data_IF_454734150673
#
_entry.id   IF_454734150673
#
_cell.length_a   1.000
_cell.length_b   1.000
_cell.length_c   1.000
_cell.angle_alpha   90.00
_cell.angle_beta   90.00
_cell.angle_gamma   90.00
#
_symmetry.space_group_name_H-M   'P 1'
#
loop_
_entity.id
_entity.type
_entity.pdbx_description
1 polymer ?
#
# COMPACT_ATOMS: atom_id res chain seq x y z
N UNK A 1 2.94 22.34 36.23
CA UNK A 1 2.72 20.73 36.23
C UNK A 1 2.82 20.57 34.72
N UNK A 2 4.29 19.80 35.01
CA UNK A 2 4.72 19.78 33.35
C UNK A 2 4.26 18.12 33.75
N UNK A 3 3.38 17.44 32.79
CA UNK A 3 3.15 16.31 32.74
C UNK A 3 4.14 15.68 31.89
N UNK A 4 4.70 14.90 33.30
CA UNK A 4 5.83 13.67 32.38
C UNK A 4 5.19 13.48 30.93
N UNK A 5 5.39 13.68 30.08
CA UNK A 5 5.04 12.59 28.83
C UNK A 5 5.46 11.39 29.30
N UNK A 6 5.24 9.99 29.91
CA UNK A 6 5.84 8.96 29.69
C UNK A 6 6.64 8.30 28.28
N UNK A 7 8.11 8.50 27.94
CA UNK A 7 8.77 8.31 26.92
C UNK A 7 8.67 6.99 26.17
N UNK A 8 7.73 5.93 27.12
CA UNK A 8 7.88 4.75 26.85
C UNK A 8 6.16 4.33 27.20
N UNK A 9 5.73 3.17 26.14
CA UNK A 9 4.26 2.55 26.69
C UNK A 9 4.79 1.42 26.25
N UNK A 10 4.42 0.30 27.12
CA UNK A 10 4.49 -1.39 26.42
C UNK A 10 3.15 -1.50 26.60
N UNK A 11 2.47 -2.30 25.74
CA UNK A 11 1.29 -3.06 25.64
C UNK A 11 1.61 -4.99 25.32
N UNK A 12 1.00 -5.71 26.18
CA UNK A 12 1.07 -6.80 26.41
C UNK A 12 0.24 -7.36 24.89
N UNK A 13 0.63 -8.10 24.29
CA UNK A 13 0.00 -8.50 23.20
C UNK A 13 -0.89 -9.89 23.91
N UNK A 14 -1.83 -10.69 23.89
CA UNK A 14 -2.78 -11.29 24.00
C UNK A 14 -3.28 -12.51 22.57
N UNK A 15 -3.27 -13.35 23.33
CA UNK A 15 -3.96 -14.39 22.08
C UNK A 15 -4.85 -15.72 23.07
N UNK A 16 -5.97 -15.30 22.75
CA UNK A 16 -6.53 -15.87 23.54
C UNK A 16 -6.45 -15.38 25.66
N UNK A 17 -6.42 -16.79 26.05
CA UNK A 17 -6.42 -16.50 27.28
C UNK A 17 -4.74 -16.00 27.54
N UNK A 18 -3.69 -16.58 26.62
CA UNK A 18 -2.23 -16.52 26.88
C UNK A 18 -1.58 -14.97 26.42
N UNK A 19 -0.62 -14.56 27.69
CA UNK A 19 0.34 -13.82 26.99
C UNK A 19 1.22 -14.39 26.05
N UNK A 20 1.56 -13.91 24.95
CA UNK A 20 2.29 -14.09 23.57
C UNK A 20 3.22 -13.24 23.36
N UNK A 21 3.66 -12.26 24.12
CA UNK A 21 4.61 -11.00 23.98
C UNK A 21 4.07 -9.91 23.81
N UNK A 22 5.24 -8.75 23.27
CA UNK A 22 4.40 -7.31 23.90
C UNK A 22 5.17 -6.23 22.66
N UNK A 23 4.67 -5.47 22.59
CA UNK A 23 4.89 -3.95 22.17
C UNK A 23 5.17 -3.08 22.35
N UNK A 24 6.17 -2.39 22.39
CA UNK A 24 6.79 -1.11 23.14
C UNK A 24 7.10 0.15 22.10
N UNK A 25 6.50 1.03 22.58
CA UNK A 25 6.68 2.27 21.79
C UNK A 25 7.32 3.31 22.49
N UNK A 26 8.68 3.79 21.91
CA UNK A 26 9.25 4.70 23.03
C UNK A 26 9.54 6.04 22.03
N UNK A 27 10.27 6.78 23.00
CA UNK A 27 10.19 8.16 22.55
C UNK A 27 11.37 8.51 22.09
N UNK A 28 12.29 8.75 20.85
CA UNK A 28 13.62 9.26 21.13
C UNK A 28 13.31 10.40 20.45
N UNK A 29 13.76 10.91 18.93
CA UNK A 29 13.97 11.94 17.81
C UNK A 29 12.55 11.57 17.59
N UNK A 30 12.44 10.08 16.91
CA UNK A 30 11.09 9.72 16.68
C UNK A 30 10.25 8.85 17.46
N UNK A 31 9.16 8.13 17.44
CA UNK A 31 8.83 7.48 18.04
C UNK A 31 9.24 5.64 17.38
N UNK A 32 9.97 5.26 18.31
CA UNK A 32 10.42 3.85 17.84
C UNK A 32 9.50 2.80 18.59
N UNK A 33 9.53 1.76 17.40
CA UNK A 33 8.29 0.67 17.91
C UNK A 33 9.31 -0.96 17.78
N UNK A 34 8.99 -1.56 18.64
CA UNK A 34 9.92 -2.55 18.91
C UNK A 34 8.62 -3.85 19.66
N UNK A 35 8.55 -5.00 18.38
CA UNK A 35 7.69 -5.73 18.89
C UNK A 35 8.53 -7.39 19.36
N UNK A 36 8.15 -7.99 20.42
CA UNK A 36 8.56 -9.54 20.22
C UNK A 36 7.51 -10.45 20.73
N UNK A 37 7.71 -11.93 19.90
CA UNK A 37 6.46 -12.68 19.83
C UNK A 37 7.07 -14.10 20.43
N UNK A 38 6.45 -14.44 21.03
CA UNK A 38 7.10 -15.96 21.86
C UNK A 38 7.38 -16.67 20.83
N UNK A 39 8.37 -17.61 20.61
CA UNK A 39 8.67 -18.77 19.48
C UNK A 39 7.62 -19.66 19.21
N UNK A 40 6.64 -20.23 19.87
CA UNK A 40 5.72 -20.77 19.46
C UNK A 40 4.23 -20.16 19.12
N UNK A 41 4.33 -18.46 19.11
CA UNK A 41 3.19 -18.39 18.50
C UNK A 41 3.83 -17.29 17.34
N UNK A 42 5.09 -17.59 16.87
CA UNK A 42 5.34 -16.62 15.33
C UNK A 42 4.97 -17.24 14.26
N UNK A 43 4.88 -16.67 13.25
CA UNK A 43 4.21 -17.06 12.04
C UNK A 43 2.37 -16.96 12.25
N UNK A 44 2.02 -16.88 13.23
CA UNK A 44 0.36 -16.55 13.10
C UNK A 44 -0.01 -15.69 13.02
N UNK A 45 0.67 -14.87 12.20
CA UNK A 45 -0.16 -12.86 11.56
C UNK A 45 -0.03 -12.56 13.08
N UNK A 46 -0.13 -12.85 14.01
CA UNK A 46 -0.38 -12.35 15.63
C UNK A 46 0.36 -10.68 15.76
N UNK A 47 1.85 -10.93 15.54
CA UNK A 47 3.06 -10.06 15.28
C UNK A 47 2.36 -8.63 14.32
N UNK A 48 1.77 -9.03 12.98
CA UNK A 48 1.32 -7.84 12.31
C UNK A 48 -0.03 -7.41 12.97
N UNK A 49 -1.30 -7.87 13.29
CA UNK A 49 -2.06 -7.52 14.11
C UNK A 49 -2.27 -6.59 14.73
N UNK A 50 -1.16 -7.20 15.93
CA UNK A 50 -0.55 -5.99 17.07
C UNK A 50 -0.49 -5.08 16.54
N UNK A 51 0.55 -4.93 15.66
CA UNK A 51 1.55 -3.84 15.23
C UNK A 51 0.20 -2.87 14.32
N UNK A 52 -0.82 -3.22 13.68
CA UNK A 52 -1.71 -2.50 13.20
C UNK A 52 -2.84 -1.91 14.27
N UNK A 53 -3.00 -2.90 14.79
CA UNK A 53 -3.83 -2.14 16.51
C UNK A 53 -3.08 -0.78 17.02
N UNK A 54 -1.84 -1.02 16.93
CA UNK A 54 -1.20 0.24 17.91
C UNK A 54 -1.19 1.47 16.79
N UNK A 55 -1.00 1.48 15.48
CA UNK A 55 -0.75 2.22 14.37
C UNK A 55 -2.02 2.44 14.68
N UNK A 56 -3.29 2.35 14.58
CA UNK A 56 -4.56 2.85 14.85
C UNK A 56 -5.18 3.77 16.07
N UNK A 57 -4.01 3.32 17.32
CA UNK A 57 -3.74 3.93 18.31
C UNK A 57 -3.30 5.09 18.37
N UNK A 58 -2.57 5.29 17.75
CA UNK A 58 -1.52 5.98 17.55
C UNK A 58 -1.53 6.47 16.16
N UNK A 59 -2.73 6.72 15.37
CA UNK A 59 -2.37 7.60 14.11
C UNK A 59 -1.70 8.86 13.64
N UNK A 60 -1.77 9.52 14.73
CA UNK A 60 -1.14 10.89 14.94
C UNK A 60 0.04 10.94 14.88
N UNK A 61 1.14 10.26 15.42
CA UNK A 61 2.08 9.79 15.42
C UNK A 61 3.16 8.98 14.09
N UNK A 62 4.13 9.66 13.88
CA UNK A 62 5.05 8.86 13.08
C UNK A 62 5.92 8.02 13.76
N UNK A 63 5.21 6.74 13.66
CA UNK A 63 6.52 5.68 13.99
C UNK A 63 7.23 5.25 12.91
N UNK A 64 8.72 4.76 13.67
CA UNK A 64 9.71 4.02 12.89
C UNK A 64 10.18 2.77 13.57
N UNK A 65 10.46 1.90 12.73
CA UNK A 65 11.61 0.78 13.31
C UNK A 65 12.58 0.56 12.68
N UNK A 66 13.80 0.51 14.09
CA UNK A 66 14.80 0.54 14.20
C UNK A 66 15.63 -0.74 14.01
N UNK A 67 15.87 -1.39 13.15
CA UNK A 67 16.18 -2.75 12.62
C UNK A 67 17.98 -2.34 12.16
N UNK A 68 18.47 -3.58 13.14
CA UNK A 68 20.10 -3.99 12.54
C UNK A 68 20.03 -4.85 11.47
N UNK A 69 21.51 -4.46 10.48
CA UNK A 69 20.76 -5.11 9.25
C UNK A 69 20.98 -6.68 9.22
N UNK A 70 21.58 -7.70 10.26
CA UNK A 70 21.66 -8.42 10.29
C UNK A 70 20.69 -9.04 10.79
N UNK A 71 19.84 -8.92 11.36
CA UNK A 71 18.13 -9.27 11.87
C UNK A 71 17.23 -9.68 10.25
N UNK A 72 17.88 -9.97 9.53
CA UNK A 72 16.77 -10.15 8.41
C UNK A 72 15.18 -10.70 8.92
N UNK A 73 15.16 -11.86 10.02
CA UNK A 73 13.67 -11.90 10.33
C UNK A 73 12.88 -10.93 10.54
N UNK A 74 13.06 -9.82 11.36
CA UNK A 74 12.66 -8.25 11.84
C UNK A 74 12.40 -7.51 10.40
N UNK A 75 14.15 -7.90 9.57
CA UNK A 75 13.26 -6.91 7.91
C UNK A 75 12.63 -7.44 7.57
N UNK A 76 12.11 -8.70 7.24
CA UNK A 76 10.93 -9.13 6.74
C UNK A 76 9.70 -9.18 7.05
N UNK A 77 9.88 -8.76 8.68
CA UNK A 77 8.51 -8.82 9.43
C UNK A 77 7.99 -7.00 8.77
N UNK A 78 8.99 -6.31 9.12
CA UNK A 78 8.21 -4.99 9.06
C UNK A 78 8.02 -4.73 7.34
N UNK A 79 9.17 -5.07 6.20
CA UNK A 79 8.75 -5.01 4.73
C UNK A 79 7.00 -5.50 4.94
N UNK A 80 6.42 -6.57 5.28
CA UNK A 80 5.10 -7.51 5.41
C UNK A 80 4.54 -6.38 6.04
N UNK A 81 4.65 -5.78 7.08
CA UNK A 81 3.74 -4.60 7.59
C UNK A 81 3.72 -3.72 6.63
N UNK A 82 4.51 -3.05 5.27
CA UNK A 82 4.81 -2.42 4.34
C UNK A 82 5.31 -1.18 5.31
N UNK A 83 6.34 -1.37 5.47
CA UNK A 83 7.57 -0.68 6.32
C UNK A 83 8.78 -0.35 5.29
N UNK A 84 9.01 0.21 4.71
CA UNK A 84 10.19 0.27 3.74
C UNK A 84 11.17 1.22 4.64
N UNK A 85 12.65 0.45 4.33
CA UNK A 85 13.82 1.43 4.39
C UNK A 85 13.91 2.72 4.29
N UNK A 86 14.33 4.26 4.89
CA UNK A 86 13.97 5.53 4.31
C UNK A 86 15.46 6.50 4.48
N UNK A 87 16.10 4.92 5.60
CA UNK A 87 17.54 5.63 5.86
C UNK A 87 18.35 4.53 6.34
N UNK A 88 19.50 4.16 5.88
CA UNK A 88 20.52 3.17 6.23
C UNK A 88 21.83 3.66 6.98
N UNK A 89 22.00 3.58 8.45
CA UNK A 89 23.25 3.60 9.08
C UNK A 89 24.19 2.55 9.00
N UNK A 90 25.43 2.74 9.27
CA UNK A 90 26.20 1.94 9.22
C UNK A 90 25.77 0.39 9.28
N UNK A 91 24.67 -0.25 10.34
CA UNK A 91 24.41 -1.46 11.05
C UNK A 91 23.00 -1.78 11.16
N UNK A 92 22.37 -0.44 10.69
CA UNK A 92 21.07 -0.07 10.76
C UNK A 92 19.95 -0.15 9.96
N UNK A 93 18.91 -0.28 9.56
CA UNK A 93 17.99 0.15 8.69
C UNK A 93 17.05 1.42 9.83
N UNK A 94 16.46 2.60 9.30
CA UNK A 94 15.09 3.10 9.76
C UNK A 94 14.23 2.87 8.90
N UNK A 95 12.93 1.71 9.58
CA UNK A 95 12.30 1.97 8.15
C UNK A 95 10.85 2.63 9.00
N UNK A 96 9.96 3.45 7.78
CA UNK A 96 9.04 3.68 8.43
C UNK A 96 7.26 2.94 7.19
N UNK A 97 6.17 3.28 7.75
CA UNK A 97 4.98 3.25 6.69
C UNK A 97 5.07 3.51 5.38
N UNK A 98 4.83 3.30 4.71
CA UNK A 98 4.77 3.95 3.23
C UNK A 98 3.48 4.01 3.48
N UNK A 99 2.75 4.57 3.09
CA UNK A 99 1.14 5.02 2.47
C UNK A 99 1.23 3.75 1.39
N UNK A 100 0.33 3.09 1.62
CA UNK A 100 -0.05 1.84 0.73
C UNK A 100 -0.49 2.46 -0.69
N UNK A 101 0.42 2.87 -2.08
CA UNK A 101 0.07 3.01 -3.08
C UNK A 101 -0.96 2.37 -3.58
N UNK A 102 -2.11 1.24 -2.98
CA UNK A 102 -2.61 0.17 -3.61
C UNK A 102 -3.26 0.49 -4.93
N UNK A 103 -3.71 2.72 -4.67
CA UNK A 103 -4.53 3.17 -5.97
C UNK A 103 -3.67 2.98 -7.21
N UNK A 104 -2.03 3.00 -7.18
CA UNK A 104 -1.12 2.80 -8.52
C UNK A 104 -1.03 1.64 -8.95
N UNK A 105 -1.42 0.43 -8.12
CA UNK A 105 -1.04 -0.71 -8.44
C UNK A 105 -2.65 -1.19 -8.95
N UNK A 106 -3.66 -0.60 -8.87
CA UNK A 106 -5.10 -1.15 -8.86
C UNK A 106 -4.90 0.44 -10.77
N UNK A 107 -4.55 0.69 -10.36
CA UNK A 107 -4.35 1.72 -12.10
C UNK A 107 -3.70 1.37 -13.22
N UNK A 108 -2.73 0.33 -12.45
CA UNK A 108 -1.47 -0.08 -13.43
C UNK A 108 -2.44 -1.04 -14.16
N UNK A 109 -2.95 -2.34 -12.86
CA UNK A 109 -4.06 -3.35 -13.39
C UNK A 109 -5.10 -2.90 -14.44
N UNK A 110 -6.16 -1.86 -13.80
CA UNK A 110 -6.59 -1.50 -15.15
C UNK A 110 -6.38 -0.98 -16.62
N UNK A 111 -4.69 -0.32 -16.52
CA UNK A 111 -4.14 0.43 -17.71
C UNK A 111 -3.89 -1.03 -18.14
N UNK A 112 -3.34 -2.39 -17.63
CA UNK A 112 -2.91 -3.69 -18.06
C UNK A 112 -4.32 -4.39 -19.25
N UNK A 113 -5.20 -4.20 -18.42
CA UNK A 113 -6.46 -4.60 -19.02
C UNK A 113 -7.19 -3.72 -20.06
N UNK A 114 -6.96 -2.68 -19.68
CA UNK A 114 -7.24 -1.34 -21.19
C UNK A 114 -6.87 -1.94 -22.17
N UNK A 115 -5.38 -1.87 -22.10
CA UNK A 115 -4.49 -2.30 -23.17
C UNK A 115 -4.71 -3.53 -24.00
N UNK A 116 -4.85 -4.56 -23.62
CA UNK A 116 -5.56 -6.12 -23.95
C UNK A 116 -6.43 -5.27 -24.61
N UNK A 117 -7.75 -4.75 -24.24
CA UNK A 117 -8.68 -4.36 -24.33
C UNK A 117 -9.31 -4.05 -25.90
N UNK A 118 -8.14 -2.15 -26.02
CA UNK A 118 -7.50 -1.66 -26.82
C UNK A 118 -7.52 -2.45 -28.30
N UNK A 119 -6.37 -3.65 -27.93
CA UNK A 119 -6.38 -4.48 -28.54
C UNK A 119 -7.10 -5.51 -29.58
N UNK A 120 -8.20 -5.65 -28.91
CA UNK A 120 -9.39 -6.37 -29.75
C UNK A 120 -9.99 -5.77 -29.85
N UNK A 121 -10.37 -4.51 -29.84
CA UNK A 121 -11.19 -3.54 -30.59
C UNK A 121 -10.61 -3.58 -31.80
N UNK A 122 -8.96 -3.05 -31.52
CA UNK A 122 -8.53 -2.65 -33.17
C UNK A 122 -8.64 -4.26 -34.38
N UNK A 123 -8.27 -5.67 -33.57
CA UNK A 123 -8.94 -6.30 -34.23
C UNK A 123 -10.08 -6.25 -35.24
N UNK A 124 -10.89 -5.94 -34.25
CA UNK A 124 -12.64 -6.32 -34.44
C UNK A 124 -12.67 -5.09 -35.58
N UNK A 125 -11.84 -4.40 -35.89
CA UNK A 125 -12.01 -3.01 -36.69
C UNK A 125 -11.27 -3.34 -37.89
N UNK A 126 -10.09 -4.08 -37.77
CA UNK A 126 -9.62 -4.88 -39.00
C UNK A 126 -10.71 -5.87 -39.97
N UNK A 127 -10.97 -6.31 -38.94
CA UNK A 127 -11.97 -7.60 -39.93
C UNK A 127 -13.18 -6.69 -40.35
N UNK A 128 -13.83 -5.58 -39.60
CA UNK A 128 -14.93 -5.14 -40.01
C UNK A 128 -14.15 -4.40 -41.44
N UNK A 129 -13.48 -3.83 -41.51
CA UNK A 129 -13.16 -2.85 -42.70
C UNK A 129 -12.35 -3.80 -43.77
N UNK A 130 -11.84 -5.18 -43.37
CA UNK A 130 -11.80 -5.89 -44.37
C UNK A 130 -13.03 -6.37 -45.14
N UNK A 131 -14.22 -7.43 -44.50
CA UNK A 131 -15.41 -7.37 -44.78
C UNK A 131 -16.17 -6.90 -45.17
N UNK A 132 -16.46 -5.06 -44.44
CA UNK A 132 -17.53 -4.05 -44.66
C UNK A 132 -16.81 -2.67 -44.84
N UNK A 133 -16.26 -2.40 -45.37
CA UNK A 133 -15.40 -0.79 -44.99
C UNK A 133 -16.50 0.42 -45.25
N UNK A 134 -17.47 0.31 -46.22
CA UNK A 134 -18.07 1.01 -46.10
C UNK A 134 -19.43 1.50 -44.70
N UNK A 135 -19.60 0.22 -44.46
CA UNK A 135 -20.45 0.47 -42.93
C UNK A 135 -19.03 0.69 -42.18
N UNK A 136 -18.19 0.14 -41.55
CA UNK A 136 -17.14 0.63 -41.00
C UNK A 136 -16.82 1.67 -41.08
N UNK A 137 -16.68 2.40 -41.98
CA UNK A 137 -16.32 3.86 -42.28
C UNK A 137 -17.46 4.92 -41.79
N UNK A 138 -18.91 3.98 -41.64
CA UNK A 138 -20.29 4.94 -41.35
C UNK A 138 -19.73 4.77 -39.61
N UNK A 139 -19.65 3.70 -39.03
CA UNK A 139 -19.74 3.26 -37.28
C UNK A 139 -18.65 4.24 -36.92
N UNK A 140 -17.50 4.08 -37.40
CA UNK A 140 -16.16 4.67 -37.06
C UNK A 140 -16.64 6.75 -37.11
N UNK A 141 -16.97 6.90 -38.49
CA UNK A 141 -17.96 8.81 -38.18
C UNK A 141 -18.78 9.08 -37.10
N UNK A 142 -19.26 8.02 -36.65
CA UNK A 142 -20.26 8.20 -35.65
C UNK A 142 -19.84 8.03 -34.33
N UNK A 143 -18.41 7.07 -34.29
CA UNK A 143 -18.38 7.16 -32.75
C UNK A 143 -17.69 8.43 -32.49
N UNK A 144 -16.59 8.70 -33.58
CA UNK A 144 -15.71 10.27 -33.67
C UNK A 144 -16.76 11.79 -33.11
N UNK A 145 -17.81 11.93 -33.61
CA UNK A 145 -18.95 12.87 -33.66
C UNK A 145 -19.49 12.99 -32.19
N UNK A 146 -19.52 11.51 -31.62
CA UNK A 146 -20.04 11.36 -30.03
C UNK A 146 -18.61 11.88 -29.23
N UNK A 147 -17.72 11.46 -29.72
CA UNK A 147 -16.30 11.60 -28.54
C UNK A 147 -16.25 12.80 -28.53
N UNK A 148 -16.25 13.97 -29.85
CA UNK A 148 -15.80 15.66 -29.88
C UNK A 148 -17.24 15.94 -29.07
N UNK A 149 -18.71 15.57 -29.07
CA UNK A 149 -19.49 16.10 -28.02
C UNK A 149 -19.38 15.64 -26.41
N UNK A 150 -18.70 14.94 -26.04
CA UNK A 150 -18.00 14.27 -24.67
C UNK A 150 -16.87 15.11 -24.87
N UNK A 151 -16.07 15.22 -25.68
CA UNK A 151 -15.28 16.40 -25.03
C UNK A 151 -15.60 17.96 -25.28
N UNK A 152 -16.65 18.37 -25.38
CA UNK A 152 -17.18 19.52 -25.51
C UNK A 152 -17.86 19.98 -24.34
N UNK A 153 -18.64 18.76 -23.71
CA UNK A 153 -19.31 18.86 -22.40
C UNK A 153 -18.06 18.57 -21.40
N UNK A 154 -17.02 18.01 -21.28
CA UNK A 154 -16.03 18.00 -20.63
C UNK A 154 -14.81 19.68 -20.58
N UNK A 155 -15.03 20.18 -22.07
CA UNK A 155 -14.71 21.93 -21.26
C UNK A 155 -15.28 22.64 -20.53
N UNK A 156 -16.96 22.21 -20.48
CA UNK A 156 -17.92 23.08 -19.63
C UNK A 156 -17.62 22.73 -18.25
N UNK A 157 -16.74 21.88 -17.83
CA UNK A 157 -16.77 21.40 -16.39
C UNK A 157 -15.10 21.96 -15.52
N UNK A 158 -15.04 23.17 -16.64
CA UNK A 158 -14.04 24.02 -16.04
C UNK A 158 -14.46 25.52 -15.24
#
# INVERSE_FOLDING_TARGET
>A
NQKLFNKEKIFIIKFGKHNVGYIRLEKKINWEVSISIFKIYRNKKIGKKALSLLEKKFKEIKIIAKVHILNKKSIAFFKSCNYNTYKKNKNIYLMKKTKNNNHLKIINSISKVRSKNNSNWMDILKIAFKFSPAQASKVMKNIYIQDKKISDLVRKLK
#
